data_IF_387526450443
#
_entry.id   IF_387526450443
#
_cell.length_a   1.000
_cell.length_b   1.000
_cell.length_c   1.000
_cell.angle_alpha   90.00
_cell.angle_beta   90.00
_cell.angle_gamma   90.00
#
_symmetry.space_group_name_H-M   'P 1'
#
loop_
_entity.id
_entity.type
_entity.pdbx_description
1 polymer ?
#
# COMPACT_ATOMS: atom_id res chain seq x y z
N UNK A 1 -5.28 22.22 -1.26
CA UNK A 1 -5.42 20.15 -2.09
C UNK A 1 -6.79 20.29 -1.46
N UNK A 2 -7.05 19.31 -3.14
CA UNK A 2 -8.14 18.46 -3.04
C UNK A 2 -8.38 17.41 -2.13
N UNK A 3 -9.31 17.08 -1.44
CA UNK A 3 -9.58 15.93 -0.37
C UNK A 3 -9.49 14.80 -1.99
N UNK A 4 -9.08 13.57 -1.31
CA UNK A 4 -9.33 12.10 -2.17
C UNK A 4 -9.69 11.26 -0.96
N UNK A 5 -10.32 10.53 -0.92
CA UNK A 5 -10.96 9.45 -0.32
C UNK A 5 -10.24 8.46 -0.80
N UNK A 6 -9.84 7.23 -0.18
CA UNK A 6 -9.19 5.93 -0.34
C UNK A 6 -10.32 5.16 1.01
N UNK A 7 -11.04 3.96 0.40
CA UNK A 7 -11.92 3.05 0.85
C UNK A 7 -10.97 1.79 1.14
N UNK A 8 -10.72 1.65 2.57
CA UNK A 8 -10.00 0.22 2.81
C UNK A 8 -11.32 -0.38 3.54
N UNK A 9 -10.68 -1.90 3.83
CA UNK A 9 -11.29 -2.83 4.85
C UNK A 9 -10.84 -2.63 6.14
N UNK A 10 -11.77 -2.61 6.91
CA UNK A 10 -11.07 -2.71 8.63
C UNK A 10 -9.68 -3.62 8.89
N UNK A 11 -9.57 -4.71 8.32
CA UNK A 11 -8.22 -5.37 8.25
C UNK A 11 -7.41 -4.48 7.75
N UNK A 12 -7.09 -4.17 6.52
CA UNK A 12 -6.12 -3.70 5.81
C UNK A 12 -5.81 -2.19 6.64
N UNK A 13 -6.71 -1.48 7.19
CA UNK A 13 -6.42 -0.34 7.76
C UNK A 13 -6.02 -0.58 9.16
N UNK A 14 -6.25 -1.70 9.83
CA UNK A 14 -5.86 -2.07 11.34
C UNK A 14 -4.16 -2.30 10.84
N UNK A 15 -3.93 -3.13 9.68
CA UNK A 15 -2.44 -3.67 9.08
C UNK A 15 -1.25 -2.09 8.61
N UNK A 16 -2.34 -1.16 8.67
CA UNK A 16 -1.35 0.17 8.02
C UNK A 16 -1.22 0.57 9.79
N UNK A 17 -2.21 0.73 10.56
CA UNK A 17 -2.19 1.11 11.89
C UNK A 17 -0.99 0.36 12.46
N UNK A 18 -0.78 -0.68 12.92
CA UNK A 18 0.33 -1.52 13.38
C UNK A 18 1.03 -1.62 12.73
N UNK A 19 1.70 -0.95 11.13
CA UNK A 19 2.94 -0.40 10.54
C UNK A 19 3.48 1.12 11.30
N UNK A 20 2.41 1.73 11.68
CA UNK A 20 2.49 3.11 12.23
C UNK A 20 3.04 3.15 13.50
N UNK A 21 2.37 2.71 14.35
CA UNK A 21 2.76 2.07 15.42
C UNK A 21 4.01 1.84 15.60
N UNK A 22 4.41 0.78 15.11
CA UNK A 22 5.92 -0.01 14.84
C UNK A 22 7.07 1.60 14.52
N UNK A 23 6.62 1.71 13.59
CA UNK A 23 7.83 2.82 13.13
C UNK A 23 7.72 3.91 14.73
N UNK A 24 6.51 4.03 15.33
CA UNK A 24 6.30 5.17 15.98
C UNK A 24 7.11 4.67 17.60
N UNK A 25 7.32 3.60 17.31
CA UNK A 25 8.30 2.31 18.73
C UNK A 25 9.39 2.81 18.59
N UNK A 26 9.60 2.31 17.44
CA UNK A 26 11.13 2.42 16.27
C UNK A 26 11.94 4.08 16.97
N UNK A 27 11.28 4.55 16.23
CA UNK A 27 11.88 5.66 16.00
C UNK A 27 11.95 7.07 17.10
N UNK A 28 10.74 6.93 18.48
CA UNK A 28 10.15 7.91 19.35
C UNK A 28 9.39 9.06 18.87
N UNK A 29 9.01 8.98 17.58
CA UNK A 29 8.26 9.84 16.77
C UNK A 29 6.32 9.35 16.92
N UNK A 30 5.36 9.84 17.26
CA UNK A 30 4.08 9.41 16.86
C UNK A 30 3.95 9.33 15.31
N UNK A 31 3.61 8.86 14.49
CA UNK A 31 3.28 8.46 13.47
C UNK A 31 2.15 7.90 13.00
N UNK A 32 1.31 8.69 12.20
CA UNK A 32 0.10 8.43 11.96
C UNK A 32 -0.02 7.63 10.58
N UNK A 33 -1.53 6.49 10.49
CA UNK A 33 -1.43 5.55 9.52
C UNK A 33 -1.54 6.67 8.19
N UNK A 34 -1.87 7.65 8.13
CA UNK A 34 -1.79 8.19 6.87
C UNK A 34 -0.29 8.98 6.32
N UNK A 35 0.34 9.23 6.92
CA UNK A 35 2.11 9.24 7.24
C UNK A 35 2.95 8.16 6.20
N UNK A 36 2.32 7.30 6.82
CA UNK A 36 2.18 5.87 6.15
C UNK A 36 1.96 5.70 4.71
N UNK A 37 0.68 6.26 4.65
CA UNK A 37 -0.02 6.24 3.63
C UNK A 37 0.66 6.87 2.20
N UNK A 38 1.05 8.30 2.71
CA UNK A 38 1.25 9.54 2.09
C UNK A 38 2.72 9.23 1.45
N UNK A 39 3.58 8.36 2.41
CA UNK A 39 5.00 7.91 2.30
C UNK A 39 5.26 6.92 1.14
N UNK A 40 3.90 5.96 1.21
CA UNK A 40 3.75 4.99 0.10
C UNK A 40 3.67 5.37 -1.31
N UNK A 41 2.40 6.49 -1.55
CA UNK A 41 2.14 6.86 -2.39
C UNK A 41 3.24 8.10 -3.19
N UNK A 42 4.32 8.26 -2.04
CA UNK A 42 4.97 8.89 -2.91
C UNK A 42 6.68 8.15 -3.08
N UNK A 43 6.47 7.34 -2.62
CA UNK A 43 8.43 6.95 -3.22
C UNK A 43 7.55 5.04 -3.54
N UNK A 44 6.46 4.31 -3.10
CA UNK A 44 6.51 3.20 -4.20
C UNK A 44 5.66 3.37 -5.38
N UNK A 45 5.41 4.20 -6.03
CA UNK A 45 4.16 4.89 -7.06
C UNK A 45 4.95 3.58 -8.22
N UNK A 46 5.93 4.06 -8.59
CA UNK A 46 6.49 3.47 -9.80
C UNK A 46 6.55 1.92 -9.70
N UNK A 47 6.94 1.02 -8.55
CA UNK A 47 7.04 0.04 -8.06
C UNK A 47 5.57 -0.58 -8.22
N UNK A 48 4.70 -0.09 -7.61
CA UNK A 48 3.40 -0.29 -7.45
C UNK A 48 2.64 0.06 -9.05
N UNK A 49 3.00 0.11 -10.06
CA UNK A 49 2.33 0.55 -11.39
C UNK A 49 3.63 -0.57 -12.49
N UNK A 50 3.99 -0.82 -12.00
CA UNK A 50 5.54 -2.07 -12.56
C UNK A 50 4.61 -3.70 -11.97
N UNK A 51 4.06 -3.64 -10.78
CA UNK A 51 3.70 -5.10 -10.75
C UNK A 51 2.70 -4.75 -11.20
N UNK A 52 1.43 -4.27 -11.28
CA UNK A 52 0.42 -3.92 -11.58
C UNK A 52 0.39 -4.35 -13.09
N UNK A 53 1.09 -3.73 -13.92
CA UNK A 53 1.14 -4.27 -15.19
C UNK A 53 1.63 -5.61 -15.60
N UNK A 54 2.86 -6.33 -14.69
CA UNK A 54 3.32 -7.38 -14.88
C UNK A 54 2.16 -8.51 -14.15
N UNK A 55 1.18 -8.03 -13.36
CA UNK A 55 0.51 -8.91 -12.58
C UNK A 55 -0.95 -9.40 -13.85
N UNK A 56 -1.22 -7.97 -14.45
CA UNK A 56 -2.18 -8.17 -15.45
C UNK A 56 -1.36 -8.89 -16.85
N UNK A 57 -0.18 -8.90 -17.25
CA UNK A 57 0.38 -9.68 -17.79
C UNK A 57 0.70 -11.33 -17.65
N UNK A 58 0.91 -11.36 -16.51
CA UNK A 58 1.05 -12.66 -15.89
C UNK A 58 -0.47 -13.69 -15.89
N UNK A 59 -1.29 -13.31 -15.75
CA UNK A 59 -2.69 -13.33 -15.73
C UNK A 59 -3.00 -14.16 -17.08
N UNK A 60 -2.58 -13.67 -17.87
CA UNK A 60 -2.97 -13.79 -19.42
C UNK A 60 -2.63 -15.39 -19.58
N UNK A 61 -1.33 -15.40 -18.94
CA UNK A 61 -0.72 -16.82 -19.41
C UNK A 61 -0.88 -18.04 -18.68
N UNK A 62 -1.87 -18.26 -17.67
CA UNK A 62 -2.01 -19.40 -16.75
C UNK A 62 -3.52 -19.92 -17.15
N UNK A 63 -4.18 -19.57 -18.32
CA UNK A 63 -5.46 -20.53 -19.04
C UNK A 63 -4.68 -21.16 -20.12
N UNK A 64 -4.13 -22.10 -19.29
CA UNK A 64 -3.93 -23.61 -20.84
C UNK A 64 -3.14 -24.16 -19.42
N UNK A 65 -3.28 -25.26 -19.28
CA UNK A 65 -2.72 -26.57 -20.23
C UNK A 65 -4.76 -27.67 -19.91
N UNK A 66 -4.87 -27.91 -20.96
CA UNK A 66 -5.99 -29.22 -21.36
C UNK A 66 -6.49 -30.04 -20.22
#
# INVERSE_FOLDING_TARGET
MARKQIAFSEATHMKIERAALAVSIKTGRIVKWTDIVHFMMNNYLEDAQKDMISNATAKSSKKQPA
#
